data_IF_831564509803
#
_entry.id   IF_831564509803
#
_cell.length_a   1.000
_cell.length_b   1.000
_cell.length_c   1.000
_cell.angle_alpha   90.00
_cell.angle_beta   90.00
_cell.angle_gamma   90.00
#
_symmetry.space_group_name_H-M   'P 1'
#
loop_
_entity.id
_entity.type
_entity.pdbx_description
1 polymer ?
#
# COMPACT_ATOMS: atom_id res chain seq x y z
N UNK A 1 -24.70 8.49 5.50
CA UNK A 1 -24.26 8.47 7.09
C UNK A 1 -24.07 7.04 7.18
N UNK A 2 -24.50 6.16 7.01
CA UNK A 2 -23.54 4.50 7.40
C UNK A 2 -22.02 4.22 6.73
N UNK A 3 -22.16 5.05 5.72
CA UNK A 3 -20.86 4.54 4.48
C UNK A 3 -19.88 5.31 5.60
N UNK A 4 -19.89 6.82 5.61
CA UNK A 4 -19.50 7.67 6.29
C UNK A 4 -19.05 7.28 7.77
N UNK A 5 -19.48 6.42 8.49
CA UNK A 5 -19.56 5.94 9.48
C UNK A 5 -17.97 4.78 9.34
N UNK A 6 -18.23 4.06 8.47
CA UNK A 6 -17.44 2.96 8.05
C UNK A 6 -16.26 3.65 7.66
N UNK A 7 -16.34 4.50 6.37
CA UNK A 7 -15.18 4.91 6.23
C UNK A 7 -13.92 5.85 7.18
N UNK A 8 -14.78 6.60 8.15
CA UNK A 8 -13.89 7.38 9.36
C UNK A 8 -13.18 6.53 10.04
N UNK A 9 -14.37 5.10 10.73
CA UNK A 9 -13.58 4.02 11.41
C UNK A 9 -12.35 3.24 10.87
N UNK A 10 -12.66 3.46 9.11
CA UNK A 10 -11.47 2.72 8.47
C UNK A 10 -9.93 3.01 8.63
N UNK A 11 -10.73 4.53 8.32
CA UNK A 11 -9.35 5.61 8.67
C UNK A 11 -8.57 5.05 10.01
N UNK A 12 -9.56 5.21 11.09
CA UNK A 12 -8.68 5.33 12.68
C UNK A 12 -8.12 3.87 12.37
N UNK A 13 -8.37 2.97 12.16
CA UNK A 13 -8.18 1.32 11.99
C UNK A 13 -6.98 1.33 11.14
N UNK A 14 -6.64 2.04 10.16
CA UNK A 14 -5.81 2.12 9.62
C UNK A 14 -4.42 2.75 10.62
N UNK A 15 -4.73 3.94 10.81
CA UNK A 15 -3.72 4.51 11.60
C UNK A 15 -3.35 4.10 13.18
N UNK A 16 -4.13 3.02 13.79
CA UNK A 16 -3.56 2.61 14.72
C UNK A 16 -2.87 1.11 14.22
N UNK A 17 -3.04 0.91 13.47
CA UNK A 17 -2.31 -0.61 12.69
C UNK A 17 -0.51 0.07 12.31
N UNK A 18 -0.68 1.45 11.85
CA UNK A 18 0.51 2.44 11.68
C UNK A 18 1.26 2.78 13.00
N UNK A 19 0.00 3.25 14.04
CA UNK A 19 0.55 2.97 15.11
C UNK A 19 1.71 1.96 16.17
N UNK A 20 0.37 0.79 16.29
CA UNK A 20 1.27 -0.23 16.33
C UNK A 20 2.81 -0.75 15.54
N UNK A 21 3.25 -0.75 14.74
CA UNK A 21 4.12 -0.64 13.98
C UNK A 21 5.13 0.70 14.95
N UNK A 22 5.17 1.47 14.90
CA UNK A 22 5.85 2.72 15.36
C UNK A 22 5.93 2.73 16.79
N UNK A 23 5.15 1.91 17.52
CA UNK A 23 5.74 1.46 18.80
C UNK A 23 6.28 -0.04 19.17
N UNK A 24 5.62 -0.67 17.89
CA UNK A 24 7.03 -1.89 17.57
C UNK A 24 8.31 -1.64 17.39
N UNK A 25 8.83 -0.54 17.23
CA UNK A 25 10.01 0.35 16.43
C UNK A 25 10.01 -0.81 15.02
N UNK A 26 8.98 -1.31 14.31
CA UNK A 26 8.95 -1.82 12.66
C UNK A 26 8.96 -1.22 12.14
N UNK A 27 9.56 -0.90 10.79
CA UNK A 27 9.49 -0.71 9.60
C UNK A 27 8.22 -0.35 9.35
N UNK A 28 7.76 0.81 8.63
CA UNK A 28 6.13 1.14 8.50
C UNK A 28 5.97 1.28 6.77
N UNK A 29 5.39 0.00 6.64
CA UNK A 29 5.06 -0.15 5.30
C UNK A 29 3.89 -0.83 4.67
N UNK A 30 3.38 -0.63 3.65
CA UNK A 30 1.71 -1.21 3.21
C UNK A 30 1.71 -2.58 3.49
N UNK A 31 2.77 -3.28 3.08
CA UNK A 31 2.55 -4.73 3.51
C UNK A 31 2.03 -5.06 4.92
N UNK A 32 3.83 -4.53 6.03
CA UNK A 32 3.34 -4.34 7.37
C UNK A 32 1.62 -4.18 7.88
N UNK A 33 1.05 -3.04 7.20
CA UNK A 33 0.19 -2.31 7.61
C UNK A 33 -1.02 -3.59 7.06
N UNK A 34 -0.81 -3.81 6.14
CA UNK A 34 -2.08 -5.07 5.74
C UNK A 34 -2.08 -6.36 6.39
N UNK A 35 -0.65 -6.83 6.87
CA UNK A 35 -0.73 -7.68 7.77
C UNK A 35 -1.21 -7.40 9.41
N UNK A 36 -1.09 -6.28 9.44
CA UNK A 36 -1.51 -5.85 10.96
C UNK A 36 -2.94 -5.88 11.30
N UNK A 37 -3.87 -5.22 10.03
CA UNK A 37 -5.56 -5.39 9.63
C UNK A 37 -5.69 -6.53 9.68
N UNK A 38 -5.67 -7.27 8.81
CA UNK A 38 -5.68 -8.94 8.96
C UNK A 38 -5.54 -9.82 10.45
N UNK A 39 -4.67 -9.49 10.93
CA UNK A 39 -4.59 -9.72 12.37
C UNK A 39 -5.97 -9.09 13.12
N UNK A 40 -6.00 -7.92 13.25
CA UNK A 40 -7.23 -7.26 13.58
C UNK A 40 -9.02 -8.04 13.42
N UNK A 41 -8.91 -7.93 12.27
CA UNK A 41 -9.64 -8.24 11.34
C UNK A 41 -10.11 -10.13 12.54
N UNK A 42 -9.14 -10.88 12.35
CA UNK A 42 -9.32 -12.03 12.84
C UNK A 42 -9.85 -12.39 14.38
N UNK A 43 -9.24 -11.53 14.65
CA UNK A 43 -9.50 -11.04 16.90
C UNK A 43 -11.08 -9.93 17.24
N UNK A 44 -11.37 -9.49 15.92
CA UNK A 44 -12.47 -8.62 16.22
C UNK A 44 -13.82 -9.05 16.24
N UNK A 45 -14.47 -9.23 17.64
CA UNK A 45 -16.07 -9.17 17.08
C UNK A 45 -17.27 -8.78 16.85
N UNK A 46 -17.16 -7.45 16.83
CA UNK A 46 -17.71 -6.24 16.65
C UNK A 46 -18.62 -5.90 14.78
N UNK A 47 -19.43 -6.47 14.61
CA UNK A 47 -19.53 -6.60 13.34
C UNK A 47 -19.41 -5.21 12.90
N UNK A 48 -19.58 -3.90 13.45
CA UNK A 48 -19.14 -2.85 13.14
C UNK A 48 -17.75 -2.26 12.79
N UNK A 49 -16.93 -3.02 13.38
CA UNK A 49 -14.94 -2.89 13.64
C UNK A 49 -15.05 -3.57 12.34
N UNK A 50 -15.45 -5.02 12.17
CA UNK A 50 -15.32 -5.90 11.27
C UNK A 50 -15.78 -5.07 9.63
N UNK A 51 -16.50 -4.83 9.51
CA UNK A 51 -16.63 -3.82 8.27
C UNK A 51 -16.04 -3.01 7.93
N UNK A 52 -15.61 -2.28 8.61
CA UNK A 52 -14.62 -1.28 9.27
C UNK A 52 -13.07 -1.57 8.33
N UNK A 53 -12.48 -2.76 9.32
CA UNK A 53 -11.37 -3.73 8.71
C UNK A 53 -10.77 -4.10 7.45
N UNK A 54 -12.12 -4.35 7.24
CA UNK A 54 -12.61 -5.20 5.77
C UNK A 54 -12.23 -4.10 4.93
N UNK A 55 -13.18 -2.73 5.11
CA UNK A 55 -12.69 -1.74 4.41
C UNK A 55 -11.37 -0.96 4.19
N UNK A 56 -10.66 -0.72 5.36
CA UNK A 56 -9.34 -0.83 5.60
C UNK A 56 -8.66 -1.46 4.74
N UNK A 57 -8.46 -2.67 4.87
CA UNK A 57 -7.61 -3.77 4.00
C UNK A 57 -7.92 -3.44 2.16
N UNK A 58 -9.29 -3.57 2.26
CA UNK A 58 -9.28 -3.37 0.64
C UNK A 58 -8.44 -1.73 0.52
N UNK A 59 -8.69 -0.85 0.72
CA UNK A 59 -8.15 0.69 0.97
C UNK A 59 -6.78 0.42 1.04
N UNK A 60 -6.11 -0.22 2.31
CA UNK A 60 -4.18 -0.85 1.62
C UNK A 60 -4.42 -1.55 0.80
N UNK A 61 -5.05 -2.31 0.38
CA UNK A 61 -4.83 -3.59 -1.07
C UNK A 61 -4.62 -2.96 -2.21
N UNK A 62 -5.75 -1.37 -2.24
CA UNK A 62 -5.35 -0.37 -3.67
C UNK A 62 -4.24 -0.02 -3.73
N UNK A 63 -4.17 0.96 -2.74
CA UNK A 63 -2.97 1.64 -2.62
C UNK A 63 -1.31 0.58 -2.87
N UNK A 64 -1.41 -0.26 -2.26
CA UNK A 64 -0.30 -1.43 -2.62
C UNK A 64 -0.20 -1.68 -4.28
N UNK A 65 -1.25 -1.99 -4.52
CA UNK A 65 -1.83 -2.06 -6.35
C UNK A 65 -0.89 -0.69 -6.97
N UNK A 66 -1.29 0.64 -6.30
CA UNK A 66 -0.81 1.58 -7.06
C UNK A 66 0.63 1.71 -7.19
N UNK A 67 1.01 1.42 -5.85
CA UNK A 67 2.27 1.73 -5.78
C UNK A 67 3.12 0.91 -6.53
N UNK A 68 3.00 -0.50 -7.02
CA UNK A 68 3.17 -1.29 -7.88
C UNK A 68 3.19 -1.30 -9.29
N UNK A 69 2.61 -0.83 -9.42
CA UNK A 69 2.04 -0.04 -10.99
C UNK A 69 2.90 1.48 -11.05
N UNK A 70 3.48 2.15 -10.55
CA UNK A 70 4.33 3.30 -10.26
C UNK A 70 5.64 2.95 -10.58
N UNK A 71 6.09 1.88 -9.79
CA UNK A 71 7.03 0.99 -9.00
C UNK A 71 7.89 0.35 -11.00
N UNK A 72 6.75 -0.08 -11.60
CA UNK A 72 6.81 -0.34 -12.72
C UNK A 72 7.11 0.45 -14.03
N UNK A 73 5.78 1.45 -13.96
CA UNK A 73 6.13 2.21 -15.49
C UNK A 73 7.35 3.36 -15.25
N UNK A 74 8.34 3.37 -13.84
CA UNK A 74 9.40 3.74 -13.92
C UNK A 74 10.44 3.63 -14.55
N UNK A 75 9.92 2.33 -15.60
CA UNK A 75 11.13 1.86 -16.29
C UNK A 75 10.82 1.92 -17.78
N UNK A 76 10.19 2.95 -18.03
CA UNK A 76 10.84 3.52 -20.02
C UNK A 76 11.77 4.03 -19.82
N UNK A 77 12.83 2.18 -20.49
CA UNK A 77 14.14 2.46 -21.39
C UNK A 77 14.92 3.95 -21.55
N UNK A 78 15.78 4.34 -21.11
CA UNK A 78 16.51 5.20 -21.41
C UNK A 78 17.11 4.70 -22.58
N UNK A 79 17.00 5.40 -23.96
CA UNK A 79 17.87 4.85 -25.06
C UNK A 79 19.09 4.77 -24.70
N UNK A 80 19.94 3.80 -24.79
CA UNK A 80 20.87 3.37 -24.56
C UNK A 80 22.13 4.70 -25.43
N UNK A 81 22.45 5.83 -24.82
CA UNK A 81 23.11 6.89 -25.30
C UNK A 81 24.86 5.92 -25.29
N UNK A 82 24.93 5.47 -26.97
CA UNK A 82 26.51 5.44 -27.17
C UNK A 82 26.38 5.60 -28.87
N UNK A 83 26.80 6.25 -28.92
CA UNK A 83 27.22 6.68 -30.23
C UNK A 83 28.50 5.63 -30.81
N UNK A 84 28.26 5.16 -32.13
CA UNK A 84 29.10 4.67 -33.10
C UNK A 84 29.04 4.24 -34.41
N UNK A 85 29.16 5.70 -35.42
CA UNK A 85 28.91 6.14 -36.77
C UNK A 85 30.47 5.67 -37.12
N UNK A 86 30.55 4.29 -37.65
CA UNK A 86 31.66 3.30 -38.36
C UNK A 86 31.91 4.31 -39.35
N UNK A 87 33.05 5.49 -39.48
CA UNK A 87 34.07 6.07 -40.43
C UNK A 87 35.06 5.46 -40.84
N UNK A 88 34.35 3.92 -41.41
CA UNK A 88 36.05 3.55 -42.49
C UNK A 88 35.45 3.90 -43.57
N UNK A 89 35.28 4.69 -44.10
CA UNK A 89 36.15 5.07 -45.41
C UNK A 89 37.32 5.01 -45.68
N UNK A 90 38.06 3.82 -46.74
CA UNK A 90 38.83 3.52 -47.80
C UNK A 90 38.63 2.79 -48.83
#
# INVERSE_FOLDING_TARGET
MQKDKYERLSEVIIGEAVLSQLREKSSVSWYAILTKLEIFLHNELSNEKICAAMLAIQNVKKEININNIRRSGNREIMPAANDSVNINKT
#
